data_IF_625289519141
#
_entry.id   IF_625289519141
#
_cell.length_a   1.000
_cell.length_b   1.000
_cell.length_c   1.000
_cell.angle_alpha   90.00
_cell.angle_beta   90.00
_cell.angle_gamma   90.00
#
_symmetry.space_group_name_H-M   'P 1'
#
loop_
_entity.id
_entity.type
_entity.pdbx_description
1 polymer ?
#
# COMPACT_ATOMS: atom_id res chain seq x y z
N UNK A 1 -8.69 -21.05 -22.69
CA UNK A 1 -7.75 -20.61 -21.21
C UNK A 1 -6.31 -20.71 -21.28
N UNK A 2 -5.31 -19.36 -20.89
CA UNK A 2 -4.03 -20.09 -20.48
C UNK A 2 -3.93 -20.66 -19.09
N UNK A 3 -3.50 -21.87 -19.03
CA UNK A 3 -3.07 -22.00 -17.81
C UNK A 3 -1.94 -21.83 -16.97
N UNK A 4 -2.05 -21.29 -16.11
CA UNK A 4 -0.57 -20.48 -15.41
C UNK A 4 -0.24 -21.51 -14.03
N UNK A 5 1.23 -21.93 -13.80
CA UNK A 5 1.66 -22.15 -12.53
C UNK A 5 1.85 -21.57 -11.23
N UNK A 6 0.76 -21.79 -10.52
CA UNK A 6 0.88 -20.87 -9.01
C UNK A 6 1.74 -21.85 -7.83
N UNK A 7 2.13 -20.47 -7.45
CA UNK A 7 2.50 -21.01 -5.92
C UNK A 7 1.89 -20.13 -4.64
N UNK A 8 1.95 -20.76 -3.42
CA UNK A 8 1.26 -20.10 -1.96
C UNK A 8 2.44 -19.37 -1.54
N UNK A 9 2.24 -18.36 -0.96
CA UNK A 9 3.34 -17.70 0.45
C UNK A 9 3.74 -18.18 1.06
N UNK A 10 3.19 -19.37 1.47
CA UNK A 10 3.17 -20.62 2.85
C UNK A 10 4.76 -21.32 2.04
N UNK A 11 4.60 -21.64 0.99
CA UNK A 11 5.26 -22.50 0.23
C UNK A 11 6.68 -21.62 0.05
N UNK A 12 6.27 -20.47 -0.32
CA UNK A 12 7.36 -19.58 -0.69
C UNK A 12 8.51 -19.28 0.81
N UNK A 13 7.31 -18.89 1.88
CA UNK A 13 8.72 -18.89 2.82
C UNK A 13 8.98 -19.90 3.61
N UNK A 14 8.79 -21.07 3.51
CA UNK A 14 9.36 -22.32 3.49
C UNK A 14 10.98 -22.65 3.07
N UNK A 15 10.38 -22.56 1.54
CA UNK A 15 11.51 -22.63 0.57
C UNK A 15 12.58 -21.68 0.82
N UNK A 16 12.49 -19.92 1.29
CA UNK A 16 13.52 -18.94 1.11
C UNK A 16 13.44 -18.32 2.75
N UNK A 17 12.56 -18.75 3.76
CA UNK A 17 12.42 -18.10 4.74
C UNK A 17 11.74 -16.72 4.56
N UNK A 18 11.67 -16.61 6.07
CA UNK A 18 10.76 -14.86 6.38
C UNK A 18 11.50 -14.06 6.06
N UNK A 19 10.98 -13.64 4.62
CA UNK A 19 11.45 -12.09 4.05
C UNK A 19 12.16 -10.65 5.11
N UNK A 20 13.05 -10.32 4.51
CA UNK A 20 12.89 -9.05 5.39
C UNK A 20 11.91 -7.74 5.37
N UNK A 21 11.29 -8.18 4.13
CA UNK A 21 10.91 -6.78 3.16
C UNK A 21 9.75 -7.73 2.20
N UNK A 22 8.33 -7.32 2.93
CA UNK A 22 7.56 -8.35 1.74
C UNK A 22 6.40 -7.21 1.29
N UNK A 23 6.45 -7.48 -0.47
CA UNK A 23 5.74 -6.58 -1.41
C UNK A 23 4.29 -7.64 -1.73
N UNK A 24 3.35 -7.03 -1.63
CA UNK A 24 2.19 -7.13 -2.15
C UNK A 24 1.79 -6.55 -3.55
N UNK A 25 1.51 -6.81 -4.33
CA UNK A 25 0.45 -6.64 -5.19
C UNK A 25 0.06 -7.28 -6.51
N UNK A 26 -0.87 -8.20 -6.10
CA UNK A 26 -1.51 -9.03 -6.83
C UNK A 26 -3.24 -8.85 -7.03
N UNK A 27 -3.82 -7.19 -7.09
CA UNK A 27 -4.83 -6.94 -7.67
C UNK A 27 -6.19 -7.27 -7.12
N UNK A 28 -6.06 -7.27 -5.79
CA UNK A 28 -7.04 -7.95 -5.12
C UNK A 28 -6.92 -8.45 -4.31
N UNK A 29 -5.80 -9.53 -4.41
CA UNK A 29 -5.90 -11.24 -4.01
C UNK A 29 -4.78 -10.78 -2.89
N UNK A 30 -4.31 -10.01 -2.20
CA UNK A 30 -2.82 -9.50 -1.58
C UNK A 30 -3.53 -10.47 -0.11
N UNK A 31 -4.97 -9.81 0.53
CA UNK A 31 -5.38 -10.74 1.29
C UNK A 31 -4.40 -12.19 1.74
N UNK A 32 -4.57 -13.13 0.58
CA UNK A 32 -4.09 -14.33 0.79
C UNK A 32 -2.56 -14.60 1.12
N UNK A 33 -1.86 -13.49 0.84
CA UNK A 33 -0.52 -13.34 1.33
C UNK A 33 -0.36 -12.97 2.87
N UNK A 34 -1.03 -11.91 2.99
CA UNK A 34 -1.19 -11.32 4.59
C UNK A 34 -1.43 -12.78 5.15
N UNK A 35 -2.57 -12.77 5.05
CA UNK A 35 -3.06 -14.69 5.72
C UNK A 35 -1.82 -15.76 6.11
N UNK A 36 -1.43 -15.41 5.39
CA UNK A 36 0.07 -16.80 4.83
C UNK A 36 0.93 -16.58 6.02
N UNK A 37 1.06 -15.45 6.62
CA UNK A 37 2.10 -14.81 7.46
C UNK A 37 1.55 -15.77 8.86
N UNK A 38 2.36 -16.23 9.16
CA UNK A 38 2.57 -17.48 10.51
C UNK A 38 3.29 -16.80 11.42
N UNK A 39 2.72 -15.51 12.22
CA UNK A 39 3.04 -14.76 13.59
C UNK A 39 4.17 -15.75 14.33
N UNK A 40 3.59 -17.34 14.28
CA UNK A 40 4.73 -18.23 15.26
C UNK A 40 5.92 -18.76 14.60
N UNK A 41 5.85 -18.89 13.10
CA UNK A 41 6.90 -18.99 12.78
C UNK A 41 8.03 -17.62 12.15
N UNK A 42 7.41 -16.67 12.64
CA UNK A 42 8.21 -15.08 12.13
C UNK A 42 7.40 -14.40 11.34
N UNK A 43 8.27 -12.94 11.49
CA UNK A 43 7.36 -12.27 10.77
C UNK A 43 8.43 -11.28 9.92
N UNK A 44 7.86 -10.98 8.71
CA UNK A 44 8.80 -9.65 7.57
C UNK A 44 8.23 -9.05 9.06
N UNK A 45 9.83 -8.13 8.60
CA UNK A 45 9.87 -6.72 9.46
C UNK A 45 9.33 -5.41 8.97
N UNK A 46 9.10 -5.61 7.58
CA UNK A 46 8.14 -4.73 6.72
C UNK A 46 7.28 -5.77 5.97
N UNK A 47 6.29 -4.95 5.51
CA UNK A 47 5.06 -5.29 4.80
C UNK A 47 4.32 -4.28 4.00
N UNK A 48 4.61 -4.07 2.68
CA UNK A 48 3.79 -3.33 1.67
C UNK A 48 2.57 -3.79 0.91
N UNK A 49 1.14 -3.33 0.81
CA UNK A 49 0.24 -3.93 0.12
C UNK A 49 -0.46 -3.03 -0.53
N UNK A 50 -1.51 -3.17 -1.12
CA UNK A 50 -2.56 -2.53 -2.00
C UNK A 50 -3.76 -2.05 -0.88
N UNK A 51 -4.08 -0.70 -0.67
CA UNK A 51 -4.82 -0.38 0.44
C UNK A 51 -6.47 -0.79 -0.21
N UNK A 52 -6.48 -2.20 -0.35
CA UNK A 52 -8.03 -2.72 -0.90
C UNK A 52 -9.67 -2.84 0.09
N UNK A 53 -8.77 -3.00 0.83
CA UNK A 53 -9.90 -2.91 2.30
C UNK A 53 -9.09 -2.64 3.74
N UNK A 54 -9.85 -1.85 4.19
CA UNK A 54 -9.23 -1.96 5.93
C UNK A 54 -9.12 -3.31 6.66
N UNK A 55 -9.63 -4.23 6.00
CA UNK A 55 -9.39 -5.78 6.77
C UNK A 55 -8.40 -6.49 6.22
N UNK A 56 -7.18 -5.97 5.41
CA UNK A 56 -5.66 -5.85 5.59
C UNK A 56 -5.17 -5.51 6.91
N UNK A 57 -5.57 -3.93 7.62
CA UNK A 57 -4.97 -3.14 8.26
C UNK A 57 -5.34 -4.04 9.90
N UNK A 58 -6.40 -4.63 9.93
CA UNK A 58 -7.19 -5.52 10.91
C UNK A 58 -5.65 -6.19 11.68
N UNK A 59 -5.89 -7.21 9.73
CA UNK A 59 -5.70 -8.53 10.00
C UNK A 59 -3.71 -8.52 9.93
N UNK A 60 -2.71 -7.57 9.90
CA UNK A 60 -1.58 -7.37 10.29
C UNK A 60 -1.52 -6.87 11.54
N UNK A 61 -2.33 -6.20 12.11
CA UNK A 61 -2.49 -5.63 13.46
C UNK A 61 -2.22 -7.13 14.28
N UNK A 62 -3.72 -8.25 13.86
CA UNK A 62 -3.44 -9.13 14.62
C UNK A 62 -2.56 -9.76 14.68
N UNK A 63 -1.63 -10.45 13.39
CA UNK A 63 -0.24 -10.55 13.36
C UNK A 63 0.87 -9.88 13.82
N UNK A 64 0.68 -8.98 14.74
CA UNK A 64 2.05 -8.46 15.93
C UNK A 64 2.58 -7.07 14.99
N UNK A 65 1.91 -6.52 13.61
CA UNK A 65 2.54 -5.31 13.13
C UNK A 65 1.54 -4.26 13.99
N UNK A 66 2.90 -3.40 14.33
CA UNK A 66 2.17 -2.45 15.04
C UNK A 66 2.42 -0.48 14.87
N UNK A 67 3.29 -0.66 13.49
CA UNK A 67 3.15 0.79 12.82
C UNK A 67 2.84 0.48 11.50
N UNK A 68 2.38 1.94 11.15
CA UNK A 68 1.41 1.91 9.69
C UNK A 68 1.53 2.90 9.09
N UNK A 69 1.97 2.80 7.26
CA UNK A 69 1.73 4.62 7.02
C UNK A 69 0.74 4.17 5.83
N UNK A 70 -0.01 4.97 5.27
CA UNK A 70 -1.14 5.18 3.92
C UNK A 70 -0.05 5.96 3.49
N UNK A 71 0.60 5.47 1.66
CA UNK A 71 1.61 6.32 0.86
C UNK A 71 0.52 6.44 0.06
N UNK A 72 -0.08 7.27 -0.48
CA UNK A 72 -0.16 7.93 -2.15
C UNK A 72 0.72 7.72 -3.06
N UNK A 73 0.39 6.52 -3.89
CA UNK A 73 1.11 6.21 -4.80
C UNK A 73 0.64 6.91 -6.17
N UNK A 74 -0.53 7.80 -5.96
CA UNK A 74 -0.27 8.37 -7.44
C UNK A 74 0.15 9.97 -7.67
N UNK A 75 0.69 10.48 -6.01
CA UNK A 75 1.32 11.69 -5.33
C UNK A 75 2.74 11.39 -5.19
N UNK A 76 3.88 10.93 -5.73
CA UNK A 76 4.80 10.29 -5.23
C UNK A 76 4.85 9.97 -3.80
N UNK A 77 4.43 9.09 -3.92
CA UNK A 77 4.85 8.19 -2.12
C UNK A 77 4.39 9.44 -1.07
N UNK A 78 3.52 10.24 -1.18
CA UNK A 78 3.41 11.28 -0.26
C UNK A 78 2.03 10.25 0.75
N UNK A 79 2.47 10.39 1.97
CA UNK A 79 1.33 10.33 3.22
C UNK A 79 0.15 10.53 2.19
N UNK A 80 -1.18 10.08 2.41
CA UNK A 80 -2.59 10.73 3.24
C UNK A 80 -2.37 12.47 3.67
N UNK A 81 -3.08 13.22 2.36
CA UNK A 81 -3.24 14.71 3.44
C UNK A 81 -4.91 14.95 3.07
N UNK A 82 -5.77 14.68 3.98
CA UNK A 82 -7.13 14.75 3.80
C UNK A 82 -7.40 16.07 3.26
N UNK A 83 -7.05 17.25 3.40
CA UNK A 83 -7.11 18.41 3.32
C UNK A 83 -7.29 18.44 1.71
N UNK A 84 -6.04 18.32 1.22
CA UNK A 84 -5.69 17.85 -0.07
C UNK A 84 -6.30 16.94 -1.38
N UNK A 85 -6.94 15.87 -0.63
CA UNK A 85 -7.85 15.14 -1.44
C UNK A 85 -9.18 15.39 -1.47
N UNK A 86 -9.81 16.22 -0.59
CA UNK A 86 -10.94 16.86 -0.29
C UNK A 86 -10.95 17.96 -1.73
N UNK A 87 -9.56 18.34 -2.15
CA UNK A 87 -9.91 19.22 -2.95
C UNK A 87 -10.25 18.84 -4.74
N UNK A 88 -10.91 20.36 -5.31
CA UNK A 88 -11.34 19.73 -6.16
C UNK A 88 -10.52 19.89 -7.65
N UNK A 89 -9.56 20.52 -6.96
CA UNK A 89 -8.48 21.00 -8.46
C UNK A 89 -7.35 19.72 -8.27
N UNK A 90 -7.45 18.58 -7.02
CA UNK A 90 -6.26 17.89 -6.58
C UNK A 90 -6.35 16.67 -7.77
N UNK A 91 -7.55 16.11 -8.15
CA UNK A 91 -7.81 15.16 -9.00
C UNK A 91 -7.27 15.53 -10.86
N UNK A 92 -7.61 16.39 -10.72
CA UNK A 92 -7.21 17.48 -11.62
C UNK A 92 -5.92 17.48 -12.24
N UNK A 93 -5.10 17.81 -11.31
CA UNK A 93 -3.81 18.18 -10.57
C UNK A 93 -3.10 16.65 -11.00
N UNK A 94 -3.55 15.63 -10.09
CA UNK A 94 -2.89 14.49 -10.39
C UNK A 94 -3.20 13.88 -11.55
N UNK A 95 -4.25 13.56 -12.30
CA UNK A 95 -4.81 13.69 -14.15
C UNK A 95 -3.56 13.99 -15.14
N UNK A 96 -3.00 15.45 -15.19
CA UNK A 96 -2.26 16.08 -15.59
C UNK A 96 -1.03 15.35 -15.57
N UNK A 97 -0.18 16.01 -14.22
CA UNK A 97 0.51 15.06 -13.76
C UNK A 97 1.13 13.63 -14.08
N UNK A 98 0.26 12.72 -13.73
CA UNK A 98 0.53 11.73 -14.11
C UNK A 98 0.47 11.49 -15.89
N UNK A 99 -0.22 11.42 -16.32
CA UNK A 99 -0.28 12.01 -17.90
C UNK A 99 0.79 11.98 -18.78
N UNK A 100 1.51 13.25 -17.87
CA UNK A 100 3.01 13.72 -18.36
C UNK A 100 3.97 13.07 -17.96
N UNK A 101 3.65 12.15 -16.67
CA UNK A 101 4.86 11.63 -16.50
C UNK A 101 4.73 9.97 -17.03
N UNK A 102 3.86 9.23 -17.50
CA UNK A 102 3.91 8.51 -18.26
C UNK A 102 4.11 8.70 -20.03
N UNK A 103 4.37 9.96 -20.25
CA UNK A 103 4.88 10.02 -21.51
C UNK A 103 6.12 10.13 -21.92
N UNK A 104 6.89 10.89 -20.63
CA UNK A 104 8.45 11.43 -20.39
C UNK A 104 9.09 10.94 -19.35
N UNK A 105 8.56 10.04 -19.08
CA UNK A 105 9.43 9.84 -17.48
C UNK A 105 10.51 8.70 -17.83
N UNK A 106 10.50 7.64 -19.29
CA UNK A 106 11.31 7.38 -19.68
C UNK A 106 12.81 8.26 -19.92
N UNK A 107 12.54 9.55 -20.37
CA UNK A 107 13.65 10.25 -20.38
C UNK A 107 14.01 11.24 -19.50
N UNK A 108 13.54 11.20 -18.60
CA UNK A 108 13.75 11.86 -17.07
C UNK A 108 14.78 11.11 -16.56
N UNK A 109 15.15 11.54 -15.58
CA UNK A 109 16.06 10.68 -14.30
C UNK A 109 15.63 10.50 -13.36
N UNK A 110 14.30 9.61 -13.51
CA UNK A 110 13.72 9.53 -12.05
C UNK A 110 13.60 8.54 -11.44
N UNK A 111 13.93 8.22 -10.23
CA UNK A 111 14.78 7.07 -9.16
C UNK A 111 12.92 6.44 -9.44
N UNK A 112 12.19 6.62 -8.85
CA UNK A 112 10.99 5.85 -8.69
C UNK A 112 10.07 6.33 -9.41
N UNK A 113 10.08 6.14 -10.84
CA UNK A 113 8.79 6.48 -11.92
C UNK A 113 7.27 6.49 -11.54
N UNK A 114 6.46 6.95 -12.15
CA UNK A 114 5.20 6.83 -12.29
C UNK A 114 4.54 5.33 -12.44
N UNK A 115 4.06 4.59 -11.60
CA UNK A 115 3.47 3.45 -11.60
C UNK A 115 4.52 2.26 -10.70
N UNK A 116 5.98 2.60 -10.40
CA UNK A 116 6.66 1.90 -9.72
C UNK A 116 6.42 1.18 -8.25
N UNK A 117 6.77 0.47 -7.54
CA UNK A 117 6.44 0.29 -6.42
C UNK A 117 7.05 1.03 -5.39
N UNK A 118 7.85 2.04 -5.53
CA UNK A 118 8.57 3.11 -5.01
C UNK A 118 9.60 2.93 -3.87
N UNK A 119 9.90 3.74 -3.35
CA UNK A 119 11.00 3.96 -1.40
C UNK A 119 10.28 2.66 -0.68
N UNK A 120 10.94 1.82 0.10
CA UNK A 120 10.68 1.36 1.51
C UNK A 120 10.37 2.42 2.09
N UNK A 121 9.33 1.70 2.96
CA UNK A 121 8.39 2.50 4.19
C UNK A 121 9.28 3.39 5.13
N UNK A 122 10.49 3.08 5.01
CA UNK A 122 11.27 3.90 5.88
C UNK A 122 11.92 5.58 5.00
N UNK A 123 11.56 5.07 3.81
CA UNK A 123 12.29 6.07 2.75
C UNK A 123 11.08 6.64 2.66
N UNK A 124 9.60 6.51 2.50
CA UNK A 124 8.34 7.40 2.49
C UNK A 124 8.51 8.66 3.20
N UNK A 125 7.85 9.76 2.59
CA UNK A 125 7.41 11.02 3.73
C UNK A 125 6.49 10.56 4.69
N UNK A 126 6.33 11.26 5.76
CA UNK A 126 5.38 10.78 6.48
C UNK A 126 5.88 10.29 7.94
N UNK A 127 5.63 10.09 9.34
CA UNK A 127 5.71 9.35 10.18
C UNK A 127 4.85 7.66 10.14
N UNK A 128 5.33 7.01 10.65
CA UNK A 128 4.66 5.71 11.03
C UNK A 128 3.18 6.48 12.24
N UNK A 129 2.74 5.66 12.02
CA UNK A 129 0.96 6.00 12.90
C UNK A 129 0.54 4.69 13.62
N UNK A 130 0.22 4.91 14.53
CA UNK A 130 -0.97 3.23 15.48
C UNK A 130 -1.96 3.08 14.68
N UNK A 131 -2.26 2.02 14.96
CA UNK A 131 -3.38 1.06 14.50
C UNK A 131 -4.56 2.17 14.39
N UNK A 132 -5.07 2.66 15.99
CA UNK A 132 -5.93 3.41 15.59
C UNK A 132 -5.70 4.67 14.74
N UNK A 133 -4.86 4.87 14.68
CA UNK A 133 -4.22 6.40 13.13
C UNK A 133 -4.78 6.05 12.31
N UNK A 134 -4.08 5.10 12.04
CA UNK A 134 -4.80 3.81 10.66
C UNK A 134 -5.59 4.20 10.21
N UNK A 135 -6.39 3.69 11.40
CA UNK A 135 -8.28 3.31 11.11
C UNK A 135 -9.04 4.38 10.83
N UNK A 136 -8.79 5.63 11.65
CA UNK A 136 -9.22 7.21 11.01
C UNK A 136 -9.05 7.74 9.91
N UNK A 137 -7.27 7.57 9.53
CA UNK A 137 -6.64 8.01 8.09
C UNK A 137 -7.44 7.15 6.87
N UNK A 138 -8.01 6.04 6.98
CA UNK A 138 -8.70 5.20 6.20
C UNK A 138 -10.02 5.51 6.07
N UNK A 139 -10.88 5.80 7.07
CA UNK A 139 -11.56 6.33 6.86
C UNK A 139 -12.09 8.03 6.60
N UNK A 140 -11.36 8.48 7.18
CA UNK A 140 -11.28 9.86 6.61
C UNK A 140 -10.98 9.75 4.94
N UNK A 141 -10.92 8.80 4.10
CA UNK A 141 -10.44 8.93 2.73
C UNK A 141 -12.09 8.09 2.24
N UNK A 142 -12.25 6.71 3.05
CA UNK A 142 -12.82 5.87 1.86
C UNK A 142 -13.79 5.61 2.86
N UNK A 143 -14.07 6.65 3.75
CA UNK A 143 -16.00 6.64 4.68
C UNK A 143 -15.88 5.40 5.40
N UNK A 144 -17.19 5.27 6.17
CA UNK A 144 -17.38 4.45 7.82
C UNK A 144 -17.50 2.90 7.14
N UNK A 145 -17.51 2.52 5.46
CA UNK A 145 -18.26 1.34 5.44
C UNK A 145 -17.28 0.78 4.15
N UNK A 146 -17.67 -0.41 3.89
CA UNK A 146 -17.51 -1.62 2.36
C UNK A 146 -17.45 -1.00 1.41
N UNK A 147 -18.02 -0.13 1.19
CA UNK A 147 -18.63 0.52 -0.54
C UNK A 147 -18.98 2.02 -0.32
N UNK A 148 -17.87 2.45 -0.30
CA UNK A 148 -18.02 4.15 -0.50
C UNK A 148 -16.87 4.50 -1.21
N UNK A 149 -17.26 5.04 -2.40
CA UNK A 149 -16.42 5.81 -3.01
C UNK A 149 -15.44 6.94 -2.48
N UNK A 150 -14.02 6.67 -2.72
CA UNK A 150 -12.84 7.46 -2.32
C UNK A 150 -13.07 8.81 -2.79
N UNK A 151 -12.73 9.80 -1.15
CA UNK A 151 -12.70 10.88 -1.35
C UNK A 151 -12.03 11.62 -2.84
N UNK A 152 -10.92 10.89 -3.09
CA UNK A 152 -10.36 11.50 -4.68
C UNK A 152 -10.47 9.90 -5.32
N UNK A 153 -11.06 9.62 -6.66
CA UNK A 153 -11.17 8.51 -7.42
C UNK A 153 -9.61 8.71 -8.20
N UNK A 154 -8.87 9.88 -8.00
CA UNK A 154 -7.07 9.36 -8.77
C UNK A 154 -6.02 9.14 -8.36
N UNK A 155 -6.92 9.51 -6.56
CA UNK A 155 -5.30 8.66 -5.71
C UNK A 155 -5.43 6.97 -5.42
N UNK A 156 -4.56 6.08 -5.29
CA UNK A 156 -4.48 4.66 -4.91
C UNK A 156 -3.21 5.11 -3.89
N UNK A 157 -3.58 3.91 -3.00
CA UNK A 157 -2.61 3.80 -2.00
C UNK A 157 -2.01 2.60 -1.20
N UNK A 158 -1.25 2.59 -0.65
CA UNK A 158 -0.17 1.53 -0.06
C UNK A 158 -0.77 1.48 1.28
N UNK A 159 -0.94 0.26 1.80
CA UNK A 159 -0.51 0.36 3.37
C UNK A 159 1.16 -0.31 3.34
N UNK A 160 2.16 0.23 4.06
CA UNK A 160 3.16 -0.10 4.61
C UNK A 160 2.56 -0.25 6.37
N UNK A 161 2.96 -1.99 6.65
CA UNK A 161 3.15 -2.32 7.75
C UNK A 161 4.50 -2.59 8.93
N UNK A 162 4.90 -2.38 10.04
CA UNK A 162 6.22 -2.76 10.50
C UNK A 162 5.81 -3.20 11.49
N UNK A 163 6.87 -4.26 12.13
CA UNK A 163 6.86 -4.62 13.83
C UNK A 163 7.81 -3.40 14.63
N UNK A 164 7.20 -3.30 16.12
CA UNK A 164 7.92 -2.55 16.88
C UNK A 164 9.04 -2.35 16.71
#
# INVERSE_FOLDING_TARGET
MIEVECITTQILFHQYGIPYYLKIDIEGYDYLCIEAINENAGLPLYVSCESTSLNLVHTLYSKGYRKFKMINQADNFRPLNISKEKSWVFPIYLKIKNGILLRFQKYLPIKYPYSSSGPFGENTKGRWVSYEEMILMYQSFYGNGVRQEPVNQYSWFDFHAKID
#
